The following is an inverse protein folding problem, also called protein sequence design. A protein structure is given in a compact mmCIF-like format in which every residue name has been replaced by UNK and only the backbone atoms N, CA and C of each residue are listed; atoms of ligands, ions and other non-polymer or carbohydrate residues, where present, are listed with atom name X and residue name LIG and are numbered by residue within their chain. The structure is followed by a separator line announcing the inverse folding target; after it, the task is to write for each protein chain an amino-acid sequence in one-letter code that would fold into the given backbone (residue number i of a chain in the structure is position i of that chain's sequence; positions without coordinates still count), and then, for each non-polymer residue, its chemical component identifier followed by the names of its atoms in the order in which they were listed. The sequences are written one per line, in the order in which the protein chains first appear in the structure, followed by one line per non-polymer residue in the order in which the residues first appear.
data_IF_667549750852
#
_entry.id   IF_667549750852
#
_cell.length_a   1.000
_cell.length_b   1.000
_cell.length_c   1.000
_cell.angle_alpha   90.00
_cell.angle_beta   90.00
_cell.angle_gamma   90.00
#
_symmetry.space_group_name_H-M   'P 1'
#
loop_
_entity.id
_entity.type
_entity.pdbx_description
1 polymer ?
#
# COMPACT_ATOMS: atom_id res chain seq x y z
N UNK A 1 4.35 18.77 -6.66
CA UNK A 1 3.49 18.16 -7.83
C UNK A 1 2.50 19.30 -8.68
N UNK A 2 2.91 19.58 -10.10
CA UNK A 2 2.04 20.27 -10.30
C UNK A 2 1.46 19.76 -11.83
N UNK A 3 1.80 18.74 -12.51
CA UNK A 3 1.50 18.12 -13.89
C UNK A 3 1.40 16.55 -13.18
N UNK A 4 0.35 15.56 -13.37
CA UNK A 4 -0.21 14.28 -13.13
C UNK A 4 -0.42 14.07 -14.72
N UNK A 5 0.60 13.03 -15.15
CA UNK A 5 0.12 11.65 -16.40
C UNK A 5 -0.50 11.13 -16.28
N UNK A 6 -1.28 10.04 -16.63
CA UNK A 6 -2.10 9.09 -16.51
C UNK A 6 -1.38 8.17 -17.79
N UNK A 7 0.03 7.20 -17.53
CA UNK A 7 0.80 6.76 -18.27
C UNK A 7 0.06 5.38 -18.31
N UNK A 8 -0.28 4.67 -18.59
CA UNK A 8 -1.00 3.21 -19.32
C UNK A 8 -0.18 2.49 -20.00
N UNK A 9 0.25 2.98 -20.91
CA UNK A 9 1.06 2.65 -22.16
C UNK A 9 1.74 1.93 -21.49
N UNK A 10 1.72 0.58 -22.15
CA UNK A 10 2.91 -0.74 -21.77
C UNK A 10 3.95 -0.83 -22.51
N UNK A 11 5.42 -1.15 -22.28
CA UNK A 11 6.49 -1.99 -23.06
C UNK A 11 7.09 -0.67 -23.97
N UNK A 12 7.50 -0.77 -25.23
CA UNK A 12 8.19 0.50 -25.53
C UNK A 12 7.37 1.48 -26.07
N UNK A 13 6.31 1.82 -26.08
CA UNK A 13 5.85 2.78 -26.25
C UNK A 13 5.34 3.77 -24.83
N UNK A 14 5.22 2.78 -23.78
CA UNK A 14 5.04 3.27 -22.58
C UNK A 14 6.93 4.22 -22.43
N UNK A 15 7.51 3.81 -22.75
CA UNK A 15 9.15 4.20 -22.37
C UNK A 15 9.16 5.12 -23.37
N UNK A 16 8.81 4.86 -24.62
CA UNK A 16 8.80 6.23 -25.60
C UNK A 16 8.09 7.43 -25.06
N UNK A 17 7.10 7.14 -24.54
CA UNK A 17 6.53 8.24 -24.26
C UNK A 17 6.68 8.85 -22.83
N UNK A 18 7.22 8.18 -21.70
CA UNK A 18 8.22 8.81 -20.61
C UNK A 18 9.32 9.30 -20.81
N UNK A 19 9.96 8.87 -21.92
CA UNK A 19 11.22 9.14 -22.37
C UNK A 19 10.93 11.29 -22.68
N UNK A 20 9.87 10.83 -23.80
CA UNK A 20 9.40 12.55 -24.07
C UNK A 20 8.94 13.08 -23.18
N UNK A 21 8.00 12.76 -22.04
CA UNK A 21 7.82 13.26 -20.51
C UNK A 21 9.25 14.05 -20.11
N UNK A 22 9.97 12.97 -19.80
CA UNK A 22 11.62 13.47 -19.40
C UNK A 22 12.42 14.34 -20.25
N UNK A 23 11.98 14.63 -21.86
CA UNK A 23 12.56 15.27 -22.79
C UNK A 23 12.00 16.56 -22.15
N UNK A 24 10.65 17.01 -22.53
CA UNK A 24 9.68 17.96 -22.22
C UNK A 24 9.93 18.24 -20.70
N UNK A 25 10.13 18.03 -19.50
CA UNK A 25 10.44 18.49 -18.40
C UNK A 25 12.19 18.86 -18.27
N UNK A 26 13.05 18.68 -18.78
CA UNK A 26 14.44 19.02 -18.96
C UNK A 26 14.03 20.21 -19.69
N UNK A 27 13.38 20.05 -21.19
CA UNK A 27 13.57 21.75 -21.29
C UNK A 27 12.83 22.49 -20.80
N UNK A 28 12.11 22.43 -19.86
CA UNK A 28 10.56 23.02 -19.17
C UNK A 28 11.38 23.98 -17.93
N UNK A 29 12.57 22.91 -17.21
CA UNK A 29 12.99 23.41 -15.72
C UNK A 29 12.02 22.84 -15.19
N UNK A 30 11.41 21.55 -15.05
CA UNK A 30 10.19 21.00 -14.32
C UNK A 30 10.41 19.95 -13.45
N UNK A 31 11.76 19.84 -13.04
CA UNK A 31 12.08 19.05 -12.18
C UNK A 31 11.44 18.74 -10.96
N UNK A 32 10.91 17.64 -10.47
CA UNK A 32 10.28 17.51 -8.70
C UNK A 32 8.46 17.77 -9.20
N UNK A 33 8.34 18.52 -10.70
CA UNK A 33 7.09 18.77 -10.78
C UNK A 33 5.98 17.87 -11.38
N UNK A 34 6.51 16.92 -12.03
CA UNK A 34 5.75 15.95 -12.33
C UNK A 34 5.48 14.19 -12.00
N UNK A 35 4.42 13.87 -11.77
CA UNK A 35 4.05 13.00 -12.40
C UNK A 35 3.60 12.14 -12.58
N UNK A 36 4.00 10.50 -12.79
CA UNK A 36 3.42 9.30 -13.65
C UNK A 36 2.22 8.64 -12.78
N UNK A 37 1.37 8.26 -13.11
CA UNK A 37 0.34 8.11 -12.60
C UNK A 37 0.41 6.85 -13.44
N UNK A 38 -0.06 5.76 -12.77
CA UNK A 38 -0.08 3.99 -13.08
C UNK A 38 1.65 3.90 -13.28
N UNK A 39 1.83 4.21 -14.51
CA UNK A 39 3.04 3.69 -14.57
C UNK A 39 3.80 1.80 -14.83
N UNK A 40 2.62 0.97 -14.52
CA UNK A 40 2.37 0.08 -14.18
C UNK A 40 2.59 -1.11 -15.55
N UNK A 41 2.79 -0.47 -16.93
CA UNK A 41 3.67 -1.22 -17.73
C UNK A 41 5.11 -1.01 -18.53
N UNK A 42 5.48 0.13 -17.39
CA UNK A 42 7.11 0.36 -17.74
C UNK A 42 8.19 -0.53 -17.60
N UNK A 43 7.65 -1.50 -16.65
CA UNK A 43 8.28 -2.79 -16.20
C UNK A 43 8.66 -3.74 -17.66
N UNK A 44 7.29 -3.34 -18.14
CA UNK A 44 7.31 -4.78 -19.39
C UNK A 44 8.23 -4.81 -20.67
N UNK A 45 9.62 -4.16 -19.99
CA UNK A 45 10.70 -4.18 -20.89
C UNK A 45 12.16 -4.85 -20.07
N UNK A 46 13.19 -5.24 -21.06
CA UNK A 46 14.54 -5.47 -20.35
C UNK A 46 14.81 -4.55 -19.41
N UNK A 47 15.69 -5.22 -18.07
CA UNK A 47 15.87 -5.27 -17.05
C UNK A 47 16.68 -3.43 -17.13
N UNK A 48 17.82 -3.70 -17.85
CA UNK A 48 18.74 -2.43 -18.70
C UNK A 48 17.44 -1.25 -18.86
N UNK A 49 16.54 -1.45 -19.72
CA UNK A 49 15.93 0.00 -20.35
C UNK A 49 14.80 0.22 -18.68
N UNK A 50 14.72 -0.89 -18.00
CA UNK A 50 13.75 -0.35 -16.32
C UNK A 50 14.76 0.14 -15.60
N UNK A 51 16.21 0.22 -15.92
CA UNK A 51 16.81 0.96 -14.79
C UNK A 51 17.35 2.31 -15.53
N UNK A 52 17.47 2.55 -16.76
CA UNK A 52 17.47 3.77 -17.19
C UNK A 52 16.60 4.30 -16.88
N UNK A 53 15.59 3.65 -17.34
CA UNK A 53 14.15 4.77 -16.75
C UNK A 53 13.75 5.23 -15.11
N UNK A 54 14.74 4.06 -14.04
CA UNK A 54 14.49 4.74 -12.90
C UNK A 54 15.65 5.56 -12.78
N UNK A 55 16.61 5.50 -12.96
CA UNK A 55 17.61 6.41 -13.47
C UNK A 55 17.32 8.00 -13.48
N UNK A 56 16.60 8.17 -15.08
CA UNK A 56 15.90 9.06 -15.48
C UNK A 56 15.10 9.90 -14.27
N UNK A 57 13.83 8.80 -13.87
CA UNK A 57 13.15 9.20 -12.94
C UNK A 57 13.99 9.87 -11.64
N UNK A 58 14.70 9.30 -11.22
CA UNK A 58 15.50 9.74 -10.05
C UNK A 58 16.09 11.26 -10.22
N UNK A 59 17.14 11.06 -11.29
CA UNK A 59 17.54 12.46 -11.79
C UNK A 59 16.44 13.29 -12.16
N UNK A 60 14.96 13.74 -12.82
CA UNK A 60 14.37 14.53 -12.32
C UNK A 60 13.43 14.77 -11.85
N UNK A 61 13.39 13.95 -10.39
CA UNK A 61 12.30 13.67 -9.37
C UNK A 61 10.76 13.78 -9.59
N UNK A 62 10.79 12.92 -10.49
CA UNK A 62 9.59 12.85 -11.15
C UNK A 62 8.86 11.36 -10.40
N UNK A 63 7.31 11.60 -9.61
CA UNK A 63 7.18 10.60 -8.80
C UNK A 63 6.39 9.85 -9.73
N UNK A 64 6.14 8.83 -9.46
CA UNK A 64 5.46 7.51 -9.75
C UNK A 64 4.06 7.46 -8.50
N UNK A 65 3.04 6.79 -8.95
CA UNK A 65 1.78 6.78 -8.14
C UNK A 65 1.03 5.45 -8.78
N UNK A 66 1.20 4.33 -8.04
CA UNK A 66 0.43 2.96 -8.27
C UNK A 66 -0.77 2.89 -7.65
N UNK A 67 -1.77 2.16 -8.24
CA UNK A 67 -2.86 1.15 -7.70
C UNK A 67 -2.34 0.15 -7.13
N UNK A 68 -1.06 -0.16 -7.01
CA UNK A 68 -0.59 -1.96 -7.15
C UNK A 68 -1.87 -3.23 -7.43
N UNK A 69 -2.01 -3.11 -8.85
CA UNK A 69 -2.66 -3.78 -9.82
C UNK A 69 -1.65 -5.07 -9.67
N UNK A 70 -2.95 -6.30 -10.16
CA UNK A 70 -2.03 -7.57 -10.12
C UNK A 70 -1.83 -7.58 -11.77
N UNK A 71 -0.49 -7.37 -11.82
CA UNK A 71 0.32 -7.38 -13.59
C UNK A 71 2.00 -7.74 -12.89
N UNK A 72 2.27 -8.39 -14.23
CA UNK A 72 3.70 -8.45 -13.80
C UNK A 72 4.76 -7.90 -14.65
N UNK A 73 4.79 -6.60 -14.93
CA UNK A 73 5.16 -5.44 -15.99
C UNK A 73 5.32 -4.36 -15.32
N UNK A 74 5.25 -4.45 -13.79
CA UNK A 74 5.58 -3.40 -12.70
C UNK A 74 7.18 -2.92 -13.09
N UNK A 75 7.82 -1.97 -12.38
CA UNK A 75 8.20 -1.80 -11.92
C UNK A 75 9.33 -2.39 -10.82
N UNK A 76 10.06 -3.43 -10.38
CA UNK A 76 10.74 -3.61 -9.39
C UNK A 76 10.75 -2.20 -7.87
N UNK A 77 9.52 -2.70 -7.03
CA UNK A 77 9.02 -1.35 -6.30
C UNK A 77 10.64 -1.50 -5.22
N UNK A 78 11.57 -2.75 -4.81
CA UNK A 78 12.64 -2.55 -3.98
C UNK A 78 13.83 -2.23 -4.61
N UNK A 79 13.52 -2.22 -6.00
CA UNK A 79 14.56 -1.23 -6.93
C UNK A 79 14.63 -0.12 -7.44
N UNK A 80 13.54 0.72 -6.85
CA UNK A 80 13.32 2.10 -6.65
C UNK A 80 13.78 2.56 -5.56
N UNK A 81 14.15 2.12 -4.42
CA UNK A 81 14.86 2.89 -3.69
C UNK A 81 15.83 3.24 -3.42
N UNK A 82 17.03 2.26 -4.85
CA UNK A 82 18.36 2.56 -4.53
C UNK A 82 18.58 3.79 -5.59
N UNK A 83 18.19 3.95 -6.66
CA UNK A 83 17.77 5.48 -7.00
C UNK A 83 17.16 6.55 -6.60
N UNK A 84 16.94 6.08 -5.44
CA UNK A 84 15.77 7.12 -4.58
C UNK A 84 14.89 8.10 -5.24
N UNK A 85 14.01 7.28 -6.44
CA UNK A 85 12.39 7.31 -7.01
C UNK A 85 11.34 7.84 -5.86
N UNK A 86 10.64 8.84 -6.12
CA UNK A 86 9.78 8.81 -5.81
C UNK A 86 8.42 8.49 -6.16
N UNK A 87 8.36 7.33 -4.93
CA UNK A 87 6.70 6.27 -5.24
C UNK A 87 5.73 6.47 -4.30
N UNK A 88 4.20 6.40 -4.91
CA UNK A 88 3.20 6.74 -3.51
C UNK A 88 2.09 5.53 -3.75
N UNK A 89 1.31 5.12 -2.77
CA UNK A 89 0.06 4.01 -3.41
C UNK A 89 -0.94 5.49 -3.13
N UNK A 90 -1.82 4.48 -3.94
CA UNK A 90 -3.14 5.39 -4.47
C UNK A 90 -4.42 4.15 -4.47
N UNK A 91 -5.74 5.02 -4.47
CA UNK A 91 -6.58 3.98 -4.90
C UNK A 91 -7.40 4.40 -6.29
N UNK A 92 -7.30 5.36 -6.90
CA UNK A 92 -7.76 5.72 -7.95
C UNK A 92 -9.27 5.95 -7.88
N UNK A 93 -9.83 5.18 -9.16
CA UNK A 93 -11.60 5.14 -8.78
C UNK A 93 -12.11 4.59 -8.27
N UNK A 94 -13.49 4.80 -6.89
CA UNK A 94 -13.75 4.30 -6.13
C UNK A 94 -15.80 3.93 -6.51
N UNK A 95 -15.99 2.52 -6.72
CA UNK A 95 -17.41 2.41 -6.98
C UNK A 95 -17.84 2.76 -8.30
N UNK A 96 -17.05 3.21 -9.24
CA UNK A 96 -17.06 3.39 -10.59
C UNK A 96 -17.45 2.84 -11.34
N UNK A 97 -17.48 3.10 -12.56
CA UNK A 97 -17.46 2.16 -13.97
C UNK A 97 -16.28 1.58 -14.61
N UNK A 98 -14.88 2.17 -13.78
CA UNK A 98 -13.60 1.49 -13.95
C UNK A 98 -13.24 -0.02 -13.24
N UNK A 99 -13.45 0.32 -11.95
CA UNK A 99 -13.16 -0.33 -10.38
C UNK A 99 -13.99 -0.82 -9.68
N UNK A 100 -14.72 -1.94 -9.32
CA UNK A 100 -15.44 -2.61 -8.23
C UNK A 100 -14.48 -2.46 -6.73
N UNK A 101 -13.35 -2.33 -7.25
CA UNK A 101 -12.35 -3.36 -5.98
C UNK A 101 -11.81 -2.56 -5.39
N UNK A 102 -12.63 -1.13 -5.15
CA UNK A 102 -11.83 0.14 -4.44
C UNK A 102 -12.67 0.46 -3.38
N UNK A 103 -11.99 0.67 -2.14
CA UNK A 103 -12.58 1.12 -0.89
C UNK A 103 -11.90 2.48 -0.22
N UNK A 104 -11.86 2.83 0.76
CA UNK A 104 -11.56 4.11 0.89
C UNK A 104 -10.72 3.57 2.25
N UNK A 105 -9.84 2.94 2.36
CA UNK A 105 -8.86 1.83 3.25
C UNK A 105 -7.56 1.88 2.71
N UNK A 106 -6.94 2.56 3.17
CA UNK A 106 -5.24 2.69 2.33
C UNK A 106 -4.63 1.50 3.28
N UNK A 107 -5.34 0.52 4.43
CA UNK A 107 -4.58 -0.43 4.47
C UNK A 107 -4.46 -1.83 3.83
N UNK A 108 -5.63 -1.47 3.44
CA UNK A 108 -6.38 -2.76 2.22
C UNK A 108 -4.97 -2.45 1.16
N UNK A 109 -5.22 -1.40 0.74
CA UNK A 109 -4.22 -0.95 -0.52
C UNK A 109 -3.01 -1.30 -0.33
N UNK A 110 -2.25 -1.06 0.78
CA UNK A 110 -0.87 -1.35 1.17
C UNK A 110 -0.55 -3.01 1.52
N UNK A 111 -1.50 -3.81 1.99
CA UNK A 111 -1.67 -5.07 2.22
C UNK A 111 -1.94 -5.66 0.54
N UNK A 112 -2.49 -5.24 -0.46
CA UNK A 112 -2.41 -5.26 -2.03
C UNK A 112 -1.14 -5.10 -2.72
N UNK A 113 -0.13 -3.90 -2.18
CA UNK A 113 0.90 -3.76 -2.59
C UNK A 113 1.99 -4.58 -2.06
N UNK A 114 2.18 -5.24 -0.91
CA UNK A 114 3.07 -6.21 -0.62
C UNK A 114 2.89 -7.45 -1.13
N UNK A 115 1.55 -7.90 -1.33
CA UNK A 115 1.04 -8.82 -1.98
C UNK A 115 1.69 -8.91 -3.81
N UNK A 116 1.30 -7.60 -4.55
CA UNK A 116 1.80 -7.91 -5.63
C UNK A 116 2.87 -7.80 -5.97
N UNK A 117 3.66 -7.15 -5.46
CA UNK A 117 5.20 -7.24 -5.55
C UNK A 117 5.92 -8.42 -5.11
N UNK A 118 4.77 -9.37 -4.50
CA UNK A 118 5.75 -10.79 -3.58
C UNK A 118 6.61 -10.45 -2.64
N UNK A 119 6.07 -9.84 -1.61
CA UNK A 119 6.74 -9.24 -0.17
C UNK A 119 6.73 -10.12 0.89
N UNK A 120 7.68 -11.24 1.20
CA UNK A 120 7.24 -12.14 2.78
C UNK A 120 7.90 -11.63 3.87
N UNK A 121 9.06 -10.38 3.67
CA UNK A 121 9.71 -10.12 4.65
C UNK A 121 8.67 -9.24 5.71
N UNK A 122 8.84 -8.94 6.58
CA UNK A 122 8.19 -8.19 7.87
C UNK A 122 9.05 -6.70 6.76
N UNK A 123 10.19 -6.36 6.79
CA UNK A 123 11.06 -5.28 6.62
C UNK A 123 10.09 -4.44 5.24
N UNK A 124 10.16 -5.62 4.38
CA UNK A 124 9.40 -5.21 2.85
C UNK A 124 8.16 -4.49 3.02
N UNK A 125 7.11 -5.34 3.96
CA UNK A 125 5.81 -5.37 4.22
C UNK A 125 5.97 -3.72 4.54
N UNK A 126 6.79 -3.74 6.17
CA UNK A 126 6.22 -2.37 6.38
C UNK A 126 6.90 -1.11 5.19
N UNK A 127 7.89 -1.48 4.25
CA UNK A 127 8.42 -0.41 3.21
C UNK A 127 7.15 -0.24 2.59
N UNK A 128 6.22 -1.00 2.04
CA UNK A 128 4.86 -1.01 1.62
C UNK A 128 3.91 0.20 2.55
N UNK A 129 3.85 -0.44 3.44
CA UNK A 129 3.21 0.86 4.68
C UNK A 129 3.88 2.11 3.94
N UNK A 130 5.22 2.12 4.03
CA UNK A 130 5.85 3.83 4.81
C UNK A 130 5.63 4.05 2.59
N UNK A 131 5.55 3.41 1.95
CA UNK A 131 5.33 3.89 0.64
C UNK A 131 4.00 4.36 0.57
N UNK A 132 2.74 3.72 1.37
CA UNK A 132 1.80 4.22 1.57
C UNK A 132 1.30 5.45 1.85
N UNK A 133 2.32 5.58 3.09
CA UNK A 133 2.20 6.52 4.06
C UNK A 133 2.74 8.07 3.29
N UNK A 134 4.15 7.90 3.71
CA UNK A 134 5.04 8.81 3.69
C UNK A 134 5.62 9.04 2.38
N UNK A 135 5.91 7.63 1.22
CA UNK A 135 5.76 7.99 -0.15
C UNK A 135 4.55 8.81 -0.80
N UNK A 136 3.66 8.37 -0.78
CA UNK A 136 2.49 9.68 -0.94
C UNK A 136 2.58 10.80 -0.62
N UNK A 137 2.75 10.76 1.20
CA UNK A 137 2.79 12.26 1.45
C UNK A 137 3.84 13.35 0.59
N UNK A 138 4.89 12.49 0.29
CA UNK A 138 6.43 13.17 -0.36
C UNK A 138 5.86 13.77 -1.52
N UNK A 139 5.36 12.92 -2.47
CA UNK A 139 5.00 13.24 -3.83
C UNK A 139 3.54 14.35 -3.58
N UNK A 140 2.63 15.10 -2.63
CA UNK A 140 2.05 16.39 -2.51
C UNK A 140 2.69 17.18 -1.86
N UNK A 141 3.73 16.74 -0.85
CA UNK A 141 4.75 17.36 -0.12
C UNK A 141 6.35 17.50 -0.16
N UNK A 142 6.78 18.12 -1.37
CA UNK A 142 8.45 17.82 -2.21
C UNK A 142 9.08 18.41 -1.11
N UNK A 143 9.15 19.26 0.01
CA UNK A 143 9.84 19.25 1.07
C UNK A 143 10.12 18.08 2.22
N UNK A 144 9.51 17.33 1.68
CA UNK A 144 9.39 15.66 2.41
C UNK A 144 10.53 14.84 1.24
N UNK A 145 11.57 13.94 2.77
CA UNK A 145 12.49 13.74 2.24
C UNK A 145 11.35 12.42 1.08
N UNK A 146 12.19 11.49 0.33
CA UNK A 146 11.86 10.14 -0.73
C UNK A 146 12.28 9.45 0.64
N UNK A 147 11.77 8.04 0.16
CA UNK A 147 12.30 7.20 0.91
C UNK A 147 13.71 6.37 0.22
N UNK A 148 14.87 6.67 0.75
CA UNK A 148 16.31 6.64 0.14
C UNK A 148 16.33 4.96 0.38
N UNK A 149 16.00 4.49 1.51
CA UNK A 149 16.04 2.89 1.69
C UNK A 149 14.63 2.08 1.93
N UNK A 150 14.61 0.76 1.87
CA UNK A 150 13.39 0.06 2.25
C UNK A 150 13.33 0.02 3.59
N UNK A 151 14.42 0.01 4.56
CA UNK A 151 14.29 0.55 5.80
C UNK A 151 13.97 1.91 6.51
N UNK A 152 13.61 2.69 5.67
CA UNK A 152 12.88 4.26 6.06
C UNK A 152 11.81 4.18 6.43
N UNK A 153 12.08 4.52 7.80
CA UNK A 153 10.52 4.92 8.75
C UNK A 153 10.61 6.23 8.82
N UNK A 154 10.16 7.22 7.94
CA UNK A 154 10.45 8.51 8.42
C UNK A 154 8.74 8.95 8.90
N UNK A 155 8.22 10.10 9.72
CA UNK A 155 7.16 10.57 10.29
C UNK A 155 7.24 10.19 11.78
N UNK A 156 7.73 9.73 12.16
CA UNK A 156 7.16 9.38 13.77
C UNK A 156 8.40 9.76 14.20
N UNK A 157 9.62 10.41 14.12
CA UNK A 157 10.60 11.07 14.71
C UNK A 157 10.49 12.44 15.58
N UNK A 158 11.16 12.97 16.60
CA UNK A 158 10.79 14.30 17.40
C UNK A 158 10.87 15.14 16.63
N UNK A 159 10.00 15.72 16.26
CA UNK A 159 9.86 17.14 15.24
C UNK A 159 9.05 16.84 14.25
N UNK A 160 8.70 15.73 13.80
CA UNK A 160 7.81 15.03 13.10
C UNK A 160 6.07 15.63 13.44
N UNK A 161 5.18 15.98 12.49
CA UNK A 161 4.26 16.07 12.93
C UNK A 161 3.18 15.35 13.10
N UNK A 162 2.19 15.49 14.19
CA UNK A 162 1.75 14.40 15.04
C UNK A 162 0.54 14.20 14.77
N UNK A 163 0.47 13.34 13.18
CA UNK A 163 -0.35 12.97 12.15
C UNK A 163 -0.26 11.48 12.44
N UNK A 164 -0.86 10.64 12.96
CA UNK A 164 -0.80 9.26 13.43
C UNK A 164 -2.12 8.62 13.27
N UNK A 165 -1.87 7.03 13.31
CA UNK A 165 -3.02 6.32 13.22
C UNK A 165 -2.37 5.50 14.44
N UNK A 166 -3.12 4.84 15.63
CA UNK A 166 -2.67 3.88 16.73
C UNK A 166 -3.75 2.60 16.20
N UNK A 167 -3.39 1.59 16.09
CA UNK A 167 -4.01 0.28 15.96
C UNK A 167 -3.46 -0.42 16.24
N UNK A 168 -4.40 -2.20 16.84
CA UNK A 168 -3.68 -2.89 17.38
C UNK A 168 -3.10 -4.25 16.79
N UNK A 169 -1.74 -4.52 17.04
CA UNK A 169 -1.03 -5.07 16.11
C UNK A 169 0.14 -5.61 16.74
N UNK A 170 0.81 -6.63 16.48
CA UNK A 170 1.96 -7.19 17.03
C UNK A 170 3.72 -6.48 16.69
N UNK A 171 3.32 -6.75 15.81
CA UNK A 171 4.36 -5.90 14.84
C UNK A 171 3.73 -4.49 13.33
N UNK A 172 4.17 -4.03 12.93
CA UNK A 172 3.64 -3.06 11.92
C UNK A 172 3.24 -4.40 10.71
N UNK A 173 4.29 -4.71 10.43
CA UNK A 173 3.75 -6.33 9.18
C UNK A 173 2.60 -7.01 10.11
N UNK A 174 2.28 -7.05 10.54
CA UNK A 174 0.91 -7.81 11.53
C UNK A 174 0.07 -6.98 11.35
N UNK A 175 0.10 -5.75 11.79
CA UNK A 175 -0.93 -4.86 11.70
C UNK A 175 -1.15 -4.60 9.97
N UNK A 176 -0.46 -4.21 8.83
CA UNK A 176 -0.99 -4.74 7.46
C UNK A 176 -1.56 -5.95 7.18
N UNK A 177 -1.15 -6.98 7.59
CA UNK A 177 -1.61 -7.70 7.20
C UNK A 177 -3.37 -8.35 7.77
N UNK A 178 -3.26 -8.11 9.06
CA UNK A 178 -4.45 -8.07 9.93
C UNK A 178 -5.72 -6.96 9.03
N UNK A 179 -5.25 -5.93 8.74
CA UNK A 179 -6.11 -4.67 8.47
C UNK A 179 -7.29 -4.20 9.15
N UNK A 180 -6.65 -4.09 10.52
CA UNK A 180 -8.26 -3.79 11.60
C UNK A 180 -8.59 -2.41 11.83
N UNK A 181 -10.03 -2.49 11.57
CA UNK A 181 -10.87 -1.46 11.59
C UNK A 181 -11.05 -0.71 13.05
N UNK A 182 -10.17 -1.18 13.80
CA UNK A 182 -10.38 -0.74 15.34
C UNK A 182 -8.59 0.31 15.57
N UNK A 183 -8.99 1.57 15.47
CA UNK A 183 -8.42 2.69 15.49
C UNK A 183 -8.27 4.07 15.90
N UNK A 184 -7.03 4.70 16.81
CA UNK A 184 -7.48 5.81 16.82
C UNK A 184 -6.99 7.09 15.98
N UNK A 185 -7.29 7.79 15.60
CA UNK A 185 -6.57 8.86 14.73
C UNK A 185 -6.24 9.69 15.16
N UNK A 186 -4.95 10.37 15.14
CA UNK A 186 -4.49 11.86 15.44
C UNK A 186 -4.17 12.98 14.72
N UNK A 187 -4.97 14.08 14.78
CA UNK A 187 -3.93 15.25 13.69
C UNK A 187 -4.03 16.13 14.21
N UNK A 188 -2.97 16.91 14.10
CA UNK A 188 -2.10 18.17 14.64
C UNK A 188 -2.06 17.62 16.08
N UNK A 189 -2.01 16.36 16.63
CA UNK A 189 -1.53 16.21 18.43
C UNK A 189 -2.57 16.46 18.93
N UNK A 190 -3.85 15.95 17.95
CA UNK A 190 -5.58 15.78 19.08
C UNK A 190 -5.99 14.50 18.51
N UNK A 191 -6.98 13.94 19.24
CA UNK A 191 -7.51 12.75 19.04
C UNK A 191 -8.54 13.18 18.05
N UNK A 192 -8.62 12.79 17.13
CA UNK A 192 -10.12 12.65 16.12
C UNK A 192 -10.99 12.11 16.46
N UNK A 193 -12.28 13.16 17.14
CA UNK A 193 -13.44 12.38 17.64
C UNK A 193 -13.55 10.67 16.92
N UNK A 194 -14.11 9.88 17.47
CA UNK A 194 -15.08 8.72 16.90
C UNK A 194 -16.40 9.03 16.38
N UNK A 195 -16.97 8.79 15.34
CA UNK A 195 -18.61 9.05 15.07
C UNK A 195 -19.04 7.90 14.94
N UNK A 196 -19.86 7.14 15.70
CA UNK A 196 -20.47 6.23 15.75
C UNK A 196 -21.90 6.04 14.42
N UNK A 197 -21.99 5.73 13.98
CA UNK A 197 -22.74 5.33 12.47
C UNK A 197 -22.65 6.35 11.33
N UNK A 198 -21.70 7.04 11.11
CA UNK A 198 -21.29 7.33 9.36
C UNK A 198 -20.07 6.52 8.99
N UNK A 199 -20.13 6.17 7.77
CA UNK A 199 -19.35 5.43 6.84
C UNK A 199 -17.85 6.46 6.31
N UNK A 200 -18.53 8.07 6.89
CA UNK A 200 -17.44 8.91 6.79
C UNK A 200 -16.03 8.87 7.32
N UNK A 201 -15.83 8.10 8.25
CA UNK A 201 -14.61 7.97 9.22
C UNK A 201 -13.09 7.08 8.47
N UNK A 202 -14.35 6.54 6.98
CA UNK A 202 -13.31 6.03 6.36
C UNK A 202 -12.58 6.35 5.64
N UNK A 203 -12.94 7.97 5.43
CA UNK A 203 -12.47 9.06 4.69
C UNK A 203 -11.62 9.83 4.80
N UNK A 204 -10.78 9.91 6.07
CA UNK A 204 -9.65 10.86 7.03
C UNK A 204 -8.66 10.02 6.43
N UNK A 205 -8.54 8.62 6.17
CA UNK A 205 -7.52 8.36 5.97
C UNK A 205 -6.63 8.19 4.48
N UNK A 206 -7.17 8.92 3.70
CA UNK A 206 -6.97 8.98 2.22
C UNK A 206 -5.75 9.47 1.94
N UNK A 207 -5.14 10.56 2.58
CA UNK A 207 -3.80 11.35 1.91
C UNK A 207 -3.14 11.43 3.15
N UNK A 208 -2.81 11.12 3.92
CA UNK A 208 -2.27 11.72 5.49
C UNK A 208 -2.14 10.95 6.68
N UNK A 209 -1.18 9.59 6.44
CA UNK A 209 -0.95 9.04 7.61
C UNK A 209 0.80 9.31 7.68
N UNK A 210 1.46 9.98 8.94
CA UNK A 210 2.89 9.56 8.54
C UNK A 210 3.43 8.67 9.45
N UNK A 211 2.30 7.68 10.04
CA UNK A 211 2.85 6.26 10.30
C UNK A 211 1.47 5.91 11.75
N UNK A 212 2.14 4.29 11.73
CA UNK A 212 1.01 3.86 12.53
C UNK A 212 2.17 3.06 13.54
N UNK A 213 1.56 3.50 14.49
CA UNK A 213 2.32 2.98 15.94
C UNK A 213 1.78 1.49 16.51
N UNK A 214 2.16 0.39 16.68
CA UNK A 214 1.33 -0.62 17.35
C UNK A 214 1.37 -0.75 18.68
N UNK A 215 0.25 -1.20 19.51
CA UNK A 215 0.34 -0.90 20.80
C UNK A 215 0.17 -2.90 20.89
N UNK A 216 0.67 -3.61 22.17
CA UNK A 216 0.41 -4.45 22.76
C UNK A 216 -0.85 -5.18 23.20
N UNK A 217 -1.83 -5.86 23.11
CA UNK A 217 -3.03 -6.33 23.49
C UNK A 217 -2.98 -5.49 24.99
N UNK A 218 -3.90 -5.18 25.29
CA UNK A 218 -4.63 -5.42 26.66
C UNK A 218 -5.02 -7.12 27.32
N UNK A 219 -5.06 -7.71 28.99
CA UNK A 219 -5.09 -8.94 28.49
C UNK A 219 -6.66 -8.93 28.64
N UNK A 220 -7.31 -8.20 28.61
CA UNK A 220 -8.97 -8.00 28.46
C UNK A 220 -9.44 -8.66 27.08
N UNK A 221 -8.84 -8.85 26.14
CA UNK A 221 -9.22 -9.29 24.67
C UNK A 221 -8.84 -10.76 24.60
N UNK A 222 -8.07 -11.00 25.59
CA UNK A 222 -7.71 -12.86 25.43
C UNK A 222 -9.01 -13.82 25.71
N UNK A 223 -10.11 -13.00 26.50
CA UNK A 223 -11.44 -14.17 26.96
C UNK A 223 -12.20 -14.06 26.24
N UNK A 224 -12.27 -13.15 24.84
CA UNK A 224 -13.46 -13.09 23.79
C UNK A 224 -13.04 -14.36 22.65
N UNK A 225 -12.44 -15.19 23.04
CA UNK A 225 -12.44 -16.62 22.15
C UNK A 225 -12.29 -17.70 22.83
N UNK A 226 -13.49 -17.91 23.02
CA UNK A 226 -14.53 -19.03 23.77
C UNK A 226 -15.05 -19.67 22.37
N UNK A 227 -14.96 -20.93 22.47
CA UNK A 227 -15.34 -21.77 21.22
C UNK A 227 -17.35 -21.45 21.24
N UNK A 228 -18.23 -20.68 20.33
CA UNK A 228 -19.43 -21.15 20.23
C UNK A 228 -19.88 -22.36 19.59
N UNK A 229 -20.06 -23.28 19.91
CA UNK A 229 -20.96 -24.55 19.85
C UNK A 229 -22.54 -24.06 19.45
N UNK A 230 -22.62 -24.21 18.01
CA UNK A 230 -23.33 -24.17 17.43
C UNK A 230 -24.33 -25.07 17.45
N UNK A 231 -25.37 -25.59 18.09
CA UNK A 231 -26.38 -26.46 18.53
C UNK A 231 -26.88 -26.74 17.18
N UNK A 232 -26.69 -27.74 16.20
CA UNK A 232 -27.60 -27.95 15.02
C UNK A 232 -28.19 -29.21 15.37
N UNK A 233 -29.79 -29.27 15.99
CA UNK A 233 -30.75 -30.15 15.50
C UNK A 233 -30.78 -31.05 14.39
N UNK A 234 -30.16 -32.38 14.62
CA UNK A 234 -30.63 -33.11 13.46
C UNK A 234 -30.84 -34.62 14.02
N UNK A 235 -32.23 -34.97 13.86
CA UNK A 235 -32.92 -35.99 14.22
C UNK A 235 -31.79 -37.49 13.93
N UNK A 236 -31.62 -38.36 15.13
CA UNK A 236 -30.95 -39.84 14.84
C UNK A 236 -32.27 -40.65 14.53
N UNK A 237 -31.19 -41.40 13.13
CA UNK A 237 -31.93 -42.58 12.85
C UNK A 237 -30.40 -43.74 12.52
N UNK A 238 -30.63 -44.67 13.04
CA UNK A 238 -29.47 -45.87 13.36
C UNK A 238 -29.45 -46.98 11.99
N UNK A 239 -27.86 -46.84 11.56
CA UNK A 239 -27.89 -47.99 11.06
C UNK A 239 -26.26 -48.44 10.11
N UNK A 240 -25.39 -49.04 10.97
CA UNK A 240 -24.45 -50.08 10.19
C UNK A 240 -22.94 -49.79 9.36
N UNK A 241 -22.36 -49.71 9.82
CA UNK A 241 -20.75 -50.47 10.07
C UNK A 241 -20.13 -50.07 8.40
N UNK A 242 -18.79 -49.66 8.13
CA UNK A 242 -17.50 -50.35 7.61
C UNK A 242 -16.90 -49.54 7.25
N UNK A 243 -15.67 -49.79 7.53
CA UNK A 243 -14.38 -48.57 7.00
C UNK A 243 -13.83 -48.33 5.72
N UNK A 244 -13.19 -47.33 6.21
CA UNK A 244 -11.35 -47.51 5.28
C UNK A 244 -10.90 -45.89 5.69
N UNK A 245 -9.87 -45.59 6.18
CA UNK A 245 -9.36 -44.98 6.02
C UNK A 245 -8.79 -43.68 5.57
N UNK A 246 -9.73 -42.59 4.57
CA UNK A 246 -9.47 -41.59 3.63
C UNK A 246 -8.19 -40.74 3.87
N UNK A 247 -7.45 -40.58 2.67
CA UNK A 247 -6.18 -39.31 2.44
C UNK A 247 -6.24 -38.07 2.93
N UNK A 248 -5.06 -37.63 3.53
CA UNK A 248 -5.02 -36.28 3.55
C UNK A 248 -5.01 -35.92 2.04
N UNK A 249 -5.52 -34.72 2.03
CA UNK A 249 -5.58 -33.97 1.23
C UNK A 249 -4.25 -32.70 1.21
N UNK A 250 -3.57 -32.61 0.07
CA UNK A 250 -2.18 -31.81 -0.12
C UNK A 250 -2.76 -30.31 -0.23
N UNK A 251 -2.15 -29.29 0.44
CA UNK A 251 -2.14 -27.94 0.40
C UNK A 251 -1.73 -27.88 -0.81
N UNK A 252 -2.41 -26.47 -1.73
CA UNK A 252 -1.74 -26.25 -3.02
C UNK A 252 -1.50 -24.58 -2.15
#
# INVERSE_FOLDING_TARGET
MDIGIHLHEAGTQGVFSAELIAERTRALGMEGRVNLSHAYGLGAVGEATSRKLSDTFAELDFSLTSVAPSTSTLLPLLGLAEPVVRFGLGKDGQWDYWSPYVNCEMLDRTWQLAFVYGMPKDEQIEHALAVAAMGGASIMKREMPRLASVADRPGIAVGDRADLVLMDGQTVASAVMERGADRTVIRDGRVVPRVEGTVGQRAILSWWIQGIVCSTPSPRQAQRTGPRHSELHGTLHPGNTAGTPGRLCPKF
#
